data_IF_944398427778
#
_entry.id   IF_944398427778
#
_cell.length_a   1.000
_cell.length_b   1.000
_cell.length_c   1.000
_cell.angle_alpha   90.00
_cell.angle_beta   90.00
_cell.angle_gamma   90.00
#
_symmetry.space_group_name_H-M   'P 1'
#
loop_
_entity.id
_entity.type
_entity.pdbx_description
1 polymer ?
#
# COMPACT_ATOMS: atom_id res chain seq x y z
N UNK A 1 -6.95 -1.94 10.87
CA UNK A 1 -6.73 -1.81 10.00
C UNK A 1 -5.40 -0.94 9.90
N UNK A 2 -4.26 -1.76 8.40
CA UNK A 2 -2.64 -1.75 8.64
C UNK A 2 -2.39 0.14 8.13
N UNK A 3 -2.39 0.63 9.05
CA UNK A 3 -1.87 1.83 8.79
C UNK A 3 -0.58 2.34 9.18
N UNK A 4 0.50 2.95 8.38
CA UNK A 4 1.68 3.15 8.50
C UNK A 4 3.06 2.07 8.68
N UNK A 5 2.62 0.99 8.66
CA UNK A 5 3.46 -0.22 8.58
C UNK A 5 4.27 -0.43 7.76
N UNK A 6 3.91 -0.09 6.48
CA UNK A 6 4.62 0.31 5.19
C UNK A 6 5.90 1.32 4.92
N UNK A 7 5.66 2.23 5.62
CA UNK A 7 6.90 3.82 6.19
C UNK A 7 7.68 3.17 7.29
N UNK A 8 7.20 2.34 7.98
CA UNK A 8 7.81 2.01 8.80
C UNK A 8 9.72 0.81 8.50
N UNK A 9 8.87 -0.06 7.24
CA UNK A 9 9.49 -1.12 6.77
C UNK A 9 10.69 -0.14 5.88
N UNK A 10 10.09 0.61 4.87
CA UNK A 10 10.94 1.96 3.90
C UNK A 10 11.95 2.33 5.09
N UNK A 11 11.61 3.00 6.21
CA UNK A 11 12.39 3.80 6.85
C UNK A 11 13.56 2.74 7.81
N UNK A 12 13.42 1.53 7.76
CA UNK A 12 14.54 0.58 8.24
C UNK A 12 15.37 -0.03 6.70
N UNK A 13 14.56 -0.45 6.08
CA UNK A 13 15.17 -1.19 4.79
C UNK A 13 16.10 0.05 3.73
N UNK A 14 15.32 1.33 3.84
CA UNK A 14 16.32 2.06 3.17
C UNK A 14 17.59 2.66 3.77
N UNK A 15 17.60 3.32 4.82
CA UNK A 15 18.85 3.79 5.91
C UNK A 15 19.39 2.55 6.07
N UNK A 16 18.78 1.44 6.47
CA UNK A 16 19.77 0.41 7.33
C UNK A 16 20.06 -0.44 6.26
N UNK A 17 19.80 -0.83 5.31
CA UNK A 17 20.05 -1.57 4.39
C UNK A 17 20.88 -1.24 3.25
N UNK A 18 21.07 0.23 3.13
CA UNK A 18 21.03 1.22 2.19
C UNK A 18 20.58 0.81 0.87
N UNK A 19 19.22 0.78 0.80
CA UNK A 19 18.73 0.08 -0.60
C UNK A 19 17.84 1.32 -0.69
N UNK A 20 18.18 1.73 -2.31
CA UNK A 20 17.19 2.69 -2.72
C UNK A 20 15.76 1.97 -2.76
N UNK A 21 15.27 3.91 -2.68
CA UNK A 21 13.55 3.78 -2.63
C UNK A 21 12.91 2.89 -3.59
N UNK A 22 13.26 2.41 -4.27
CA UNK A 22 13.15 1.14 -5.79
C UNK A 22 13.17 -0.57 -4.86
N UNK A 23 14.19 -0.42 -4.68
CA UNK A 23 14.36 -2.14 -4.00
C UNK A 23 14.02 -2.23 -2.91
N UNK A 24 13.97 -0.96 -1.61
CA UNK A 24 13.13 -0.79 -0.76
C UNK A 24 11.89 -1.12 -0.49
N UNK A 25 11.33 -0.24 -1.66
CA UNK A 25 9.75 -0.38 -2.02
C UNK A 25 9.93 -1.73 -1.99
N UNK A 26 10.26 -2.56 -2.61
CA UNK A 26 10.03 -4.37 -3.46
C UNK A 26 10.02 -4.86 -2.31
N UNK A 27 11.10 -4.58 -1.31
CA UNK A 27 11.68 -5.80 -0.13
C UNK A 27 10.42 -5.33 0.72
N UNK A 28 9.74 -4.08 1.12
CA UNK A 28 9.25 -4.52 2.10
C UNK A 28 7.85 -4.90 1.42
N UNK A 29 7.27 -5.13 0.30
CA UNK A 29 6.06 -5.38 -0.77
C UNK A 29 6.35 -6.88 -0.63
N UNK A 30 7.54 -7.17 -0.60
CA UNK A 30 8.04 -9.20 -0.45
C UNK A 30 7.29 -9.49 1.24
N UNK A 31 8.20 -8.83 2.13
CA UNK A 31 7.95 -8.93 3.68
C UNK A 31 6.42 -8.87 3.97
N UNK A 32 5.46 -8.33 3.33
CA UNK A 32 4.03 -7.90 3.76
C UNK A 32 3.48 -9.34 3.21
N UNK A 33 3.89 -9.75 2.04
CA UNK A 33 3.59 -10.87 1.29
C UNK A 33 3.55 -12.03 1.95
N UNK A 34 4.89 -12.14 2.66
CA UNK A 34 5.57 -13.33 3.77
C UNK A 34 4.60 -13.27 5.04
N UNK A 35 4.60 -12.40 5.56
CA UNK A 35 4.10 -12.18 7.30
C UNK A 35 2.24 -12.16 7.11
N UNK A 36 1.57 -11.82 5.65
CA UNK A 36 0.31 -11.19 6.05
C UNK A 36 -0.69 -12.66 6.39
N UNK A 37 0.02 -13.43 5.72
CA UNK A 37 -1.30 -15.02 5.90
C UNK A 37 -0.88 -15.71 7.17
N UNK A 38 -0.09 -15.26 7.86
CA UNK A 38 0.13 -15.71 9.14
C UNK A 38 -0.62 -14.92 10.06
N UNK A 39 -0.32 -13.39 9.83
CA UNK A 39 -1.40 -12.47 10.58
C UNK A 39 -2.73 -12.62 10.48
N UNK A 40 -3.03 -12.96 9.22
CA UNK A 40 -4.78 -13.13 8.98
C UNK A 40 -4.73 -14.52 9.62
N UNK A 41 -4.34 -15.52 9.74
CA UNK A 41 -4.78 -16.68 10.99
C UNK A 41 -4.36 -16.19 12.15
N UNK A 42 -3.90 -15.60 12.68
CA UNK A 42 -3.87 -15.63 13.59
C UNK A 42 -5.62 -14.64 14.20
N UNK A 43 -5.52 -13.30 13.08
CA UNK A 43 -6.61 -12.57 13.66
C UNK A 43 -8.00 -13.35 12.87
N UNK A 44 -8.13 -14.46 12.39
CA UNK A 44 -9.29 -15.51 12.32
C UNK A 44 -9.52 -16.32 13.47
N UNK A 45 -8.21 -16.71 14.74
CA UNK A 45 -8.02 -17.56 15.33
C UNK A 45 -8.83 -16.73 17.02
N UNK A 46 -8.56 -15.48 16.88
CA UNK A 46 -8.93 -14.40 17.55
C UNK A 46 -10.54 -13.61 17.02
N UNK A 47 -10.86 -14.10 16.50
CA UNK A 47 -12.41 -13.44 15.94
C UNK A 47 -13.05 -12.59 15.57
N UNK A 48 -11.21 -11.89 15.04
CA UNK A 48 -11.35 -10.41 14.46
C UNK A 48 -11.50 -10.10 13.10
N UNK A 49 -12.30 -10.95 12.43
CA UNK A 49 -12.30 -10.81 10.88
C UNK A 49 -13.29 -10.61 10.56
N UNK A 50 -13.48 -9.28 10.54
CA UNK A 50 -15.07 -9.09 9.27
C UNK A 50 -14.43 -9.70 8.06
N UNK A 51 -15.55 -10.91 7.67
CA UNK A 51 -14.74 -11.44 6.09
C UNK A 51 -15.63 -10.12 4.89
N UNK A 52 -17.13 -9.90 5.35
CA UNK A 52 -17.10 -9.08 3.74
C UNK A 52 -16.25 -7.61 3.10
N UNK A 53 -16.12 -7.00 4.62
CA UNK A 53 -15.34 -5.68 4.97
C UNK A 53 -14.09 -6.23 4.26
N UNK A 54 -13.62 -7.60 4.71
CA UNK A 54 -11.80 -8.20 4.45
C UNK A 54 -11.76 -8.10 3.09
N UNK A 55 -12.70 -8.60 2.43
CA UNK A 55 -12.86 -9.25 0.62
C UNK A 55 -13.11 -8.06 0.06
N UNK A 56 -13.95 -7.09 -0.06
CA UNK A 56 -14.15 -5.70 -0.64
C UNK A 56 -12.80 -4.81 -0.45
N UNK A 57 -11.96 -5.05 0.98
CA UNK A 57 -11.08 -4.23 0.37
C UNK A 57 -9.87 -4.56 0.12
N UNK A 58 -9.97 -6.07 -0.20
CA UNK A 58 -8.95 -6.70 -0.45
C UNK A 58 -8.75 -6.72 -2.05
N UNK A 59 -10.01 -6.90 -2.78
CA UNK A 59 -10.99 -7.12 -4.12
C UNK A 59 -10.02 -5.51 -4.78
N UNK A 60 -10.86 -4.24 -3.84
CA UNK A 60 -10.66 -2.98 -4.48
C UNK A 60 -9.04 -2.84 -4.68
N UNK A 61 -7.99 -3.00 -3.65
CA UNK A 61 -7.01 -2.61 -3.42
C UNK A 61 -5.77 -3.55 -4.97
N UNK A 62 -6.41 -5.19 -4.95
CA UNK A 62 -5.90 -6.00 -5.74
C UNK A 62 -6.02 -5.05 -7.15
N UNK A 63 -7.37 -4.91 -7.24
CA UNK A 63 -8.06 -3.96 -8.97
C UNK A 63 -7.08 -2.85 -8.86
N UNK A 64 -7.02 -1.96 -7.98
CA UNK A 64 -6.26 -0.54 -7.97
C UNK A 64 -4.84 -0.83 -8.45
N UNK A 65 -4.16 -1.78 -7.52
CA UNK A 65 -2.49 -1.89 -7.30
C UNK A 65 -2.51 -2.34 -9.12
N UNK A 66 -3.65 -3.39 -9.72
CA UNK A 66 -2.98 -3.70 -10.97
C UNK A 66 -3.62 -2.78 -12.25
N UNK A 67 -4.43 -1.92 -12.14
CA UNK A 67 -4.29 -0.65 -13.18
C UNK A 67 -3.46 0.02 -12.81
N UNK A 68 -3.14 0.33 -11.55
CA UNK A 68 -1.98 1.75 -11.22
C UNK A 68 -0.31 1.18 -11.57
N UNK A 69 -0.34 -0.09 -11.29
CA UNK A 69 1.27 -1.00 -12.06
C UNK A 69 1.29 -0.77 -13.56
N UNK A 70 0.05 -1.01 -14.26
CA UNK A 70 -0.16 -1.25 -15.67
C UNK A 70 -0.19 0.14 -16.55
N UNK A 71 -0.64 1.21 -15.92
CA UNK A 71 -0.63 2.56 -16.18
C UNK A 71 0.92 3.28 -16.03
N UNK A 72 1.30 2.70 -14.66
CA UNK A 72 2.84 3.50 -14.51
C UNK A 72 3.79 3.27 -15.51
N UNK A 73 4.12 1.77 -15.67
CA UNK A 73 4.20 1.60 -17.02
C UNK A 73 4.33 2.04 -17.85
N UNK A 74 2.86 1.93 -18.45
CA UNK A 74 2.67 2.23 -20.04
C UNK A 74 2.93 3.88 -20.38
N UNK A 75 2.56 4.62 -19.08
CA UNK A 75 2.44 6.04 -19.42
C UNK A 75 3.56 6.73 -18.98
N UNK A 76 4.84 6.14 -17.94
CA UNK A 76 5.88 7.17 -17.66
C UNK A 76 5.74 8.01 -16.14
N UNK A 77 6.42 8.74 -15.64
CA UNK A 77 6.88 9.20 -14.84
C UNK A 77 6.05 10.63 -14.67
N UNK A 78 5.74 11.35 -15.77
CA UNK A 78 5.19 12.23 -15.67
C UNK A 78 3.79 12.27 -15.67
N UNK A 79 3.33 11.10 -16.11
CA UNK A 79 1.44 10.72 -15.39
C UNK A 79 1.39 10.32 -14.31
N UNK A 80 1.77 9.27 -13.39
CA UNK A 80 2.64 9.46 -12.00
C UNK A 80 2.59 10.66 -11.02
N UNK A 81 3.15 11.60 -11.84
CA UNK A 81 3.11 12.56 -11.13
C UNK A 81 1.79 13.51 -10.89
N UNK A 82 1.08 13.89 -12.29
CA UNK A 82 0.10 14.59 -12.08
C UNK A 82 -1.29 13.44 -11.42
N UNK A 83 -1.19 12.38 -10.68
CA UNK A 83 -2.20 11.54 -10.58
C UNK A 83 -1.75 11.71 -8.78
N UNK A 84 -0.56 11.96 -9.18
CA UNK A 84 -0.27 12.11 -7.44
C UNK A 84 -1.02 13.36 -6.68
N UNK A 85 -0.09 14.53 -7.27
CA UNK A 85 -0.78 16.01 -7.64
C UNK A 85 -2.54 15.85 -7.09
N UNK A 86 -3.05 14.94 -8.22
CA UNK A 86 -4.94 14.98 -7.97
C UNK A 86 -5.00 14.80 -6.61
N UNK A 87 -4.38 13.28 -6.44
CA UNK A 87 -4.94 12.61 -5.37
C UNK A 87 -4.54 13.89 -3.63
N UNK A 88 -3.46 14.70 -3.84
CA UNK A 88 -2.77 15.62 -2.66
C UNK A 88 -3.97 16.73 -2.44
N UNK A 89 -4.43 17.15 -3.54
CA UNK A 89 -5.50 18.13 -3.79
C UNK A 89 -6.78 17.53 -3.11
N UNK A 90 -7.00 16.28 -3.69
CA UNK A 90 -8.26 15.49 -3.09
C UNK A 90 -8.23 15.32 -1.80
N UNK A 91 -7.10 14.87 -1.16
CA UNK A 91 -7.11 14.96 0.47
C UNK A 91 -6.93 16.23 1.50
N UNK A 92 -6.11 17.10 0.79
CA UNK A 92 -6.22 18.12 1.14
C UNK A 92 -7.75 19.28 1.35
N UNK A 93 -8.41 18.71 0.54
CA UNK A 93 -9.64 19.18 0.09
C UNK A 93 -10.93 18.33 1.07
N UNK A 94 -10.19 17.40 1.10
CA UNK A 94 -11.23 16.30 2.38
C UNK A 94 -11.02 16.79 3.88
N UNK A 95 -9.48 17.07 3.94
CA UNK A 95 -9.40 17.52 5.31
C UNK A 95 -9.29 18.81 5.42
N UNK A 96 -10.11 20.00 4.52
CA UNK A 96 -10.89 21.01 4.63
C UNK A 96 -12.15 20.97 5.05
N UNK A 97 -12.89 20.13 4.24
CA UNK A 97 -14.07 20.22 4.08
C UNK A 97 -14.64 18.96 5.53
N UNK A 98 -14.05 17.68 5.98
CA UNK A 98 -14.37 17.35 7.30
C UNK A 98 -14.02 17.96 8.41
#
# INVERSE_FOLDING_TARGET
VQAGVGFLFLAALVPGLGLGLVKGNGAKVALILGYLPFALLLFISADQVHWGAGALVGAGSMVGALLASTLAVKKGAGWIRWVLVAAAIAAALRMLLA
#
